data_IF_085098940529
#
_entry.id   IF_085098940529
#
_cell.length_a   1.000
_cell.length_b   1.000
_cell.length_c   1.000
_cell.angle_alpha   90.00
_cell.angle_beta   90.00
_cell.angle_gamma   90.00
#
_symmetry.space_group_name_H-M   'P 1'
#
loop_
_entity.id
_entity.type
_entity.pdbx_description
1 polymer ?
#
# COMPACT_ATOMS: atom_id res chain seq x y z
N UNK A 1 -18.94 -5.31 -18.34
CA UNK A 1 -18.39 -6.66 -19.31
C UNK A 1 -18.45 -6.86 -17.49
N UNK A 2 -19.04 -8.14 -16.92
CA UNK A 2 -19.02 -8.62 -15.78
C UNK A 2 -17.28 -9.25 -15.74
N UNK A 3 -16.92 -9.24 -14.13
CA UNK A 3 -15.35 -9.31 -13.95
C UNK A 3 -14.62 -10.95 -14.20
N UNK A 4 -14.49 -11.48 -15.41
CA UNK A 4 -14.65 -12.79 -15.46
C UNK A 4 -13.07 -13.09 -14.81
N UNK A 5 -12.06 -12.28 -14.14
CA UNK A 5 -11.05 -13.39 -13.98
C UNK A 5 -10.53 -11.86 -12.02
N UNK A 6 -11.11 -11.06 -12.20
CA UNK A 6 -11.24 -10.24 -10.93
C UNK A 6 -11.26 -11.66 -9.67
N UNK A 7 -12.60 -12.24 -9.78
CA UNK A 7 -12.93 -12.95 -8.77
C UNK A 7 -10.93 -14.32 -8.32
N UNK A 8 -10.96 -14.88 -9.67
CA UNK A 8 -9.92 -16.02 -9.86
C UNK A 8 -8.47 -15.36 -9.33
N UNK A 9 -8.55 -14.07 -9.87
CA UNK A 9 -7.35 -12.98 -9.10
C UNK A 9 -7.42 -12.66 -7.81
N UNK A 10 -8.12 -12.56 -6.72
CA UNK A 10 -8.60 -12.61 -5.53
C UNK A 10 -7.87 -14.50 -5.00
N UNK A 11 -8.88 -15.03 -5.51
CA UNK A 11 -8.74 -16.50 -5.05
C UNK A 11 -7.09 -17.03 -5.25
N UNK A 12 -6.35 -16.26 -6.14
CA UNK A 12 -5.11 -17.02 -6.24
C UNK A 12 -4.52 -16.30 -5.74
N UNK A 13 -4.52 -14.72 -4.80
CA UNK A 13 -3.92 -14.45 -4.22
C UNK A 13 -4.04 -14.89 -2.55
N UNK A 14 -5.44 -15.50 -2.22
CA UNK A 14 -5.72 -16.31 -0.61
C UNK A 14 -5.12 -17.33 -0.86
N UNK A 15 -5.00 -18.47 -2.35
CA UNK A 15 -3.90 -19.49 -2.21
C UNK A 15 -2.45 -19.20 -2.36
N UNK A 16 -1.78 -17.87 -1.88
CA UNK A 16 -0.56 -17.51 -1.77
C UNK A 16 -0.08 -17.96 -3.22
N UNK A 17 -0.65 -18.24 -4.37
CA UNK A 17 -0.06 -18.03 -5.63
C UNK A 17 0.19 -16.98 -6.28
N UNK A 18 0.84 -15.61 -6.12
CA UNK A 18 1.40 -14.43 -6.53
C UNK A 18 1.40 -14.66 -8.09
N UNK A 19 1.97 -15.73 -8.59
CA UNK A 19 2.32 -15.51 -10.11
C UNK A 19 1.19 -15.39 -10.66
N UNK A 20 0.34 -16.37 -10.40
CA UNK A 20 -1.37 -16.88 -11.21
C UNK A 20 -1.82 -15.44 -10.75
N UNK A 21 -2.18 -14.93 -9.42
CA UNK A 21 -2.83 -14.07 -9.19
C UNK A 21 -2.08 -12.69 -9.89
N UNK A 22 -1.09 -12.59 -10.92
CA UNK A 22 -0.58 -11.77 -11.51
C UNK A 22 -1.33 -11.73 -12.95
N UNK A 23 -1.06 -13.11 -13.53
CA UNK A 23 -1.39 -13.49 -14.42
C UNK A 23 -3.51 -13.42 -14.39
N UNK A 24 -3.79 -13.65 -13.92
CA UNK A 24 -5.09 -13.28 -14.35
C UNK A 24 -5.83 -11.67 -13.60
N UNK A 25 -5.24 -11.23 -13.52
CA UNK A 25 -5.47 -9.58 -12.82
C UNK A 25 -4.92 -9.11 -13.60
N UNK A 26 -3.46 -9.34 -14.39
CA UNK A 26 -3.20 -8.36 -15.94
C UNK A 26 -4.20 -9.22 -16.98
N UNK A 27 -4.97 -10.23 -17.22
CA UNK A 27 -6.11 -10.60 -18.07
C UNK A 27 -7.36 -9.92 -17.66
N UNK A 28 -7.73 -9.40 -16.28
CA UNK A 28 -8.82 -8.74 -15.81
C UNK A 28 -9.04 -6.97 -16.41
N UNK A 29 -7.65 -6.58 -15.74
CA UNK A 29 -7.45 -4.53 -16.39
C UNK A 29 -7.54 -4.85 -17.94
N UNK A 30 -6.94 -5.90 -18.87
CA UNK A 30 -7.18 -5.80 -20.46
C UNK A 30 -8.62 -6.38 -20.74
N UNK A 31 -9.17 -6.70 -19.90
CA UNK A 31 -10.59 -6.26 -20.50
C UNK A 31 -11.36 -5.79 -19.94
N UNK A 32 -11.18 -5.47 -18.53
CA UNK A 32 -12.01 -4.22 -18.13
C UNK A 32 -11.00 -3.03 -17.35
N UNK A 33 -10.00 -2.29 -17.67
CA UNK A 33 -9.30 -1.58 -18.13
C UNK A 33 -9.83 -0.15 -16.40
N UNK A 34 -10.53 -0.44 -16.50
CA UNK A 34 -11.09 0.44 -14.35
C UNK A 34 -11.56 -0.57 -14.05
N UNK A 35 -11.66 -1.70 -13.32
CA UNK A 35 -11.40 -2.51 -12.49
C UNK A 35 -10.91 -2.12 -11.15
N UNK A 36 -10.79 -1.05 -10.43
CA UNK A 36 -10.39 -0.17 -9.88
C UNK A 36 -10.02 -1.54 -8.15
N UNK A 37 -10.95 -2.37 -8.11
CA UNK A 37 -10.21 -3.54 -7.42
C UNK A 37 -9.72 -4.27 -7.61
N UNK A 38 -9.39 -5.04 -9.10
CA UNK A 38 -8.10 -5.37 -9.71
C UNK A 38 -6.88 -4.84 -9.56
N UNK A 39 -6.85 -3.52 -10.00
CA UNK A 39 -5.89 -2.45 -10.07
C UNK A 39 -5.40 -2.09 -8.65
N UNK A 40 -6.07 -2.11 -7.48
CA UNK A 40 -5.71 -1.60 -6.42
C UNK A 40 -5.16 -3.37 -5.80
N UNK A 41 -5.38 -4.36 -6.20
CA UNK A 41 -5.10 -5.46 -5.80
C UNK A 41 -3.90 -5.96 -6.13
N UNK A 42 -3.30 -5.87 -7.08
CA UNK A 42 -1.68 -5.58 -7.95
C UNK A 42 -0.83 -4.84 -7.63
N UNK A 43 -1.57 -3.42 -7.42
CA UNK A 43 -0.38 -2.19 -7.28
C UNK A 43 -0.35 -2.67 -5.68
N UNK A 44 -0.90 -3.23 -4.73
CA UNK A 44 -0.85 -3.13 -3.21
C UNK A 44 0.43 -4.59 -3.72
N UNK A 45 -0.51 -5.93 -4.45
CA UNK A 45 0.55 -7.11 -3.81
C UNK A 45 2.17 -6.97 -4.79
N UNK A 46 2.02 -6.29 -6.30
CA UNK A 46 3.55 -6.97 -6.37
C UNK A 46 4.85 -6.08 -6.01
N UNK A 47 4.22 -5.01 -5.45
CA UNK A 47 6.03 -4.73 -4.56
C UNK A 47 5.72 -5.53 -3.57
N UNK A 48 5.16 -6.29 -2.94
CA UNK A 48 5.21 -7.26 -1.69
C UNK A 48 6.35 -8.20 -2.07
N UNK A 49 5.79 -9.26 -3.65
CA UNK A 49 6.94 -10.48 -3.64
C UNK A 49 8.41 -10.04 -4.43
N UNK A 50 8.23 -8.89 -4.44
CA UNK A 50 10.14 -8.57 -5.12
C UNK A 50 10.65 -9.22 -3.51
N UNK A 51 11.91 -9.80 -4.51
CA UNK A 51 12.90 -10.60 -3.53
C UNK A 51 14.53 -9.75 -4.32
N UNK A 52 15.39 -9.99 -3.54
CA UNK A 52 16.24 -9.17 -4.31
C UNK A 52 16.91 -7.76 -4.72
N UNK A 53 17.46 -7.03 -5.62
CA UNK A 53 17.79 -5.93 -6.04
C UNK A 53 16.85 -5.28 -6.74
N UNK A 54 16.54 -3.89 -5.84
CA UNK A 54 15.21 -3.11 -6.29
C UNK A 54 15.97 -2.25 -8.10
N UNK A 55 17.04 -2.47 -8.52
CA UNK A 55 17.49 -2.29 -9.39
C UNK A 55 17.44 -3.40 -11.03
N UNK A 56 17.32 -4.68 -9.79
CA UNK A 56 17.25 -5.55 -11.29
C UNK A 56 16.07 -5.07 -12.38
N UNK A 57 16.17 -4.83 -13.95
CA UNK A 57 15.25 -4.49 -14.41
C UNK A 57 13.52 -5.35 -14.53
N UNK A 58 13.71 -6.33 -14.35
CA UNK A 58 12.67 -7.25 -13.65
C UNK A 58 11.83 -6.34 -12.83
N UNK A 59 12.85 -6.08 -11.55
CA UNK A 59 11.92 -5.53 -10.20
C UNK A 59 11.33 -4.05 -10.88
N UNK A 60 12.17 -3.25 -11.38
CA UNK A 60 11.91 -1.48 -11.74
C UNK A 60 10.82 -2.22 -12.63
N UNK A 61 10.55 -2.92 -13.76
CA UNK A 61 9.72 -2.94 -14.76
C UNK A 61 8.00 -3.53 -13.52
N UNK A 62 8.37 -4.27 -12.84
CA UNK A 62 7.07 -4.57 -11.22
C UNK A 62 6.56 -3.16 -11.08
N UNK A 63 8.01 -2.57 -10.40
CA UNK A 63 7.52 -1.74 -9.27
C UNK A 63 7.00 -0.69 -10.55
N UNK A 64 7.11 -0.43 -11.58
CA UNK A 64 6.63 0.64 -12.23
C UNK A 64 5.30 0.11 -12.90
N UNK A 65 4.70 -0.80 -12.90
CA UNK A 65 3.21 -1.49 -13.16
C UNK A 65 2.52 -1.09 -11.99
N UNK A 66 3.31 -1.72 -10.49
CA UNK A 66 1.97 -1.43 -9.45
C UNK A 66 2.11 0.04 -9.13
N UNK A 67 3.09 1.06 -9.62
CA UNK A 67 2.51 2.50 -9.52
C UNK A 67 1.50 3.29 -10.16
N UNK A 68 1.74 2.16 -11.81
CA UNK A 68 0.49 2.65 -12.24
C UNK A 68 -0.73 2.10 -11.91
N UNK A 69 -0.70 1.29 -11.66
CA UNK A 69 -1.91 0.40 -11.28
C UNK A 69 -2.61 0.92 -9.87
N UNK A 70 -2.20 1.43 -9.14
CA UNK A 70 -2.08 2.03 -7.43
C UNK A 70 -2.46 3.58 -8.09
N UNK A 71 -1.92 4.52 -8.76
CA UNK A 71 -2.31 5.96 -9.29
C UNK A 71 -3.77 5.85 -9.86
N UNK A 72 -3.64 4.18 -11.14
CA UNK A 72 -5.17 4.62 -11.84
C UNK A 72 -6.52 4.17 -10.52
N UNK A 73 -6.14 3.31 -10.05
CA UNK A 73 -7.30 3.03 -8.83
C UNK A 73 -7.81 4.26 -7.85
N UNK A 74 -6.62 4.85 -7.97
CA UNK A 74 -6.78 6.54 -7.32
C UNK A 74 -7.72 7.61 -7.57
N UNK A 75 -7.00 7.33 -8.69
CA UNK A 75 -7.89 8.51 -9.92
C UNK A 75 -9.17 8.14 -10.06
N UNK A 76 -9.63 6.91 -10.52
CA UNK A 76 -10.88 6.67 -11.03
C UNK A 76 -11.95 6.00 -9.77
N UNK A 77 -11.19 5.94 -8.61
CA UNK A 77 -12.47 4.94 -7.64
C UNK A 77 -13.54 6.29 -7.20
N UNK A 78 -13.27 7.34 -6.96
CA UNK A 78 -14.03 9.04 -6.23
C UNK A 78 -14.33 9.27 -7.52
N UNK A 79 -14.33 8.48 -8.83
CA UNK A 79 -15.57 9.30 -9.95
C UNK A 79 -16.47 8.11 -10.30
N UNK A 80 -16.26 6.90 -9.74
CA UNK A 80 -17.56 5.43 -9.65
C UNK A 80 -18.86 6.22 -9.61
N UNK A 81 -19.69 5.39 -11.01
CA UNK A 81 -20.88 5.87 -10.01
C UNK A 81 -21.52 4.77 -9.38
N UNK A 82 -22.14 5.14 -8.22
CA UNK A 82 -22.85 3.90 -7.21
C UNK A 82 -23.71 2.80 -8.37
N UNK A 83 -23.35 1.63 -7.95
CA UNK A 83 -24.33 0.59 -8.46
C UNK A 83 -25.72 0.63 -8.31
N UNK A 84 -26.72 0.34 -8.58
CA UNK A 84 -28.28 0.08 -7.88
C UNK A 84 -28.26 -0.41 -6.96
N UNK A 85 -27.82 -1.73 -6.83
CA UNK A 85 -27.80 -2.07 -5.82
C UNK A 85 -26.88 -2.18 -4.92
N UNK A 86 -26.45 -1.14 -4.21
CA UNK A 86 -25.58 -1.20 -3.34
C UNK A 86 -26.50 0.41 -2.73
N UNK A 87 -26.01 -0.01 -1.20
CA UNK A 87 -26.50 1.14 -0.43
C UNK A 87 -25.23 2.46 -0.34
N UNK A 88 -25.10 3.49 -0.10
CA UNK A 88 -24.47 4.63 -0.09
C UNK A 88 -23.24 4.13 0.78
N UNK A 89 -23.64 3.45 2.02
CA UNK A 89 -22.79 2.98 2.75
C UNK A 89 -21.95 1.90 2.22
N UNK A 90 -22.33 0.70 2.26
CA UNK A 90 -21.50 -0.19 1.50
C UNK A 90 -20.98 -0.20 0.27
N UNK A 91 -21.29 0.87 -1.00
CA UNK A 91 -20.42 2.21 -1.80
C UNK A 91 -19.24 2.65 -1.42
N UNK A 92 -19.54 3.80 -0.12
CA UNK A 92 -18.47 4.34 0.34
C UNK A 92 -17.14 3.48 1.08
N UNK A 93 -18.27 2.60 2.08
CA UNK A 93 -16.62 1.48 2.19
C UNK A 93 -16.31 1.04 1.37
N UNK A 94 -16.42 -0.07 0.49
CA UNK A 94 -16.54 -0.62 -1.02
C UNK A 94 -15.10 0.51 -1.78
N UNK A 95 -15.42 1.82 -1.86
CA UNK A 95 -14.15 3.09 -2.28
C UNK A 95 -13.51 3.15 -1.33
N UNK A 96 -13.45 3.24 0.06
CA UNK A 96 -12.48 3.59 0.82
C UNK A 96 -10.98 2.18 1.04
N UNK A 97 -11.92 1.21 0.85
CA UNK A 97 -10.74 -0.31 0.64
C UNK A 97 -10.10 -0.31 0.03
N UNK A 98 -10.63 0.56 -1.49
CA UNK A 98 -9.94 0.41 -2.46
C UNK A 98 -9.23 1.36 -2.56
N UNK A 99 -9.40 2.98 -2.26
CA UNK A 99 -8.36 3.61 -1.96
C UNK A 99 -7.25 3.25 -1.25
N UNK A 100 -7.85 3.09 0.55
CA UNK A 100 -6.62 2.32 1.21
C UNK A 100 -5.86 1.44 0.53
N UNK A 101 -6.31 0.45 -0.03
CA UNK A 101 -5.41 -0.59 -0.99
C UNK A 101 -4.12 0.41 -1.83
N UNK A 102 -4.61 0.88 -2.86
CA UNK A 102 -4.36 1.53 -3.77
C UNK A 102 -2.84 2.13 -3.20
N UNK A 103 -3.20 3.41 -2.33
CA UNK A 103 -2.55 4.57 -1.24
C UNK A 103 -1.20 3.70 -0.65
N UNK A 104 -1.44 2.41 -0.04
CA UNK A 104 -0.53 1.27 0.85
C UNK A 104 0.11 0.94 -0.16
N UNK A 105 -0.33 0.51 -1.52
CA UNK A 105 0.65 -0.09 -2.78
C UNK A 105 1.64 1.21 -3.16
N UNK A 106 1.30 1.86 -3.43
CA UNK A 106 1.69 3.14 -3.72
C UNK A 106 2.64 3.58 -2.91
N UNK A 107 2.56 3.88 -1.81
CA UNK A 107 3.60 4.22 -0.57
C UNK A 107 3.98 2.77 -0.39
N UNK A 108 4.43 1.85 -0.58
CA UNK A 108 5.31 0.43 -0.57
C UNK A 108 6.24 0.93 -1.88
N UNK A 109 5.74 1.17 -3.13
CA UNK A 109 6.53 1.50 -4.38
C UNK A 109 7.17 2.52 -4.07
N UNK A 110 7.10 3.59 -3.67
CA UNK A 110 8.01 4.92 -3.40
C UNK A 110 9.37 4.45 -2.00
N UNK A 111 8.57 3.85 -1.48
CA UNK A 111 9.64 3.03 -0.39
C UNK A 111 10.82 2.14 -1.07
N UNK A 112 10.25 1.24 -1.68
CA UNK A 112 11.36 0.24 -2.40
C UNK A 112 12.03 0.82 -3.14
N UNK A 113 11.78 1.74 -3.67
CA UNK A 113 12.45 2.95 -4.40
C UNK A 113 13.52 4.02 -3.31
N UNK A 114 13.86 3.84 -2.45
CA UNK A 114 13.81 5.01 -1.63
C UNK A 114 12.84 6.32 -1.69
N UNK A 115 12.34 6.48 -2.52
CA UNK A 115 11.56 7.98 -2.55
C UNK A 115 10.82 8.10 -1.31
N UNK A 116 11.16 8.18 -0.18
CA UNK A 116 10.58 7.94 1.08
C UNK A 116 9.77 9.58 1.37
N UNK A 117 10.26 10.33 0.80
CA UNK A 117 9.18 11.79 0.93
C UNK A 117 8.05 11.65 0.38
N UNK A 118 7.94 10.90 -0.90
CA UNK A 118 6.81 10.50 -1.95
C UNK A 118 5.70 9.65 -1.55
N UNK A 119 6.51 9.10 -0.25
CA UNK A 119 5.98 7.60 0.38
C UNK A 119 4.88 8.33 1.44
N UNK A 120 5.61 9.15 2.40
CA UNK A 120 5.01 9.48 3.52
C UNK A 120 3.47 9.93 3.24
N UNK A 121 3.24 10.45 2.07
CA UNK A 121 1.34 11.24 1.90
C UNK A 121 0.34 9.59 1.42
N UNK A 122 0.90 9.29 0.55
CA UNK A 122 0.41 8.18 0.52
C UNK A 122 0.40 6.98 1.40
N UNK A 123 1.15 7.00 2.27
CA UNK A 123 0.79 5.97 3.53
C UNK A 123 0.35 6.27 4.51
N UNK A 124 0.35 8.12 4.87
CA UNK A 124 -0.80 8.36 5.86
C UNK A 124 -1.83 8.58 4.86
N UNK A 125 -2.48 8.56 3.61
CA UNK A 125 -3.51 8.48 3.22
C UNK A 125 -4.07 6.99 3.25
N UNK A 126 -3.65 6.09 3.42
CA UNK A 126 -3.86 4.36 3.73
C UNK A 126 -4.35 4.68 4.35
N UNK A 127 -3.25 5.07 5.75
CA UNK A 127 -3.92 4.66 7.67
C UNK A 127 -5.30 5.21 7.95
N UNK A 128 -4.81 6.21 7.16
CA UNK A 128 -6.47 7.58 7.43
C UNK A 128 -7.73 6.85 6.93
N UNK A 129 -7.69 6.68 4.96
CA UNK A 129 -9.20 5.47 5.04
C UNK A 129 -9.59 4.19 6.01
N UNK A 130 -8.35 3.68 5.87
CA UNK A 130 -8.92 1.91 6.36
C UNK A 130 -9.21 2.11 7.72
N UNK A 131 -10.35 1.35 8.04
CA UNK A 131 -10.25 1.54 9.56
C UNK A 131 -10.17 0.58 10.58
N UNK A 132 -9.11 -0.57 9.77
CA UNK A 132 -8.63 -1.74 10.04
C UNK A 132 -7.28 -1.98 9.18
N UNK A 133 -6.06 -0.93 9.57
CA UNK A 133 -4.69 -0.43 8.56
C UNK A 133 -4.29 -1.77 8.84
N UNK A 134 -3.70 -1.54 7.68
CA UNK A 134 -2.38 -3.37 7.75
C UNK A 134 -1.45 -2.54 8.80
N UNK A 135 -0.71 -3.39 9.39
CA UNK A 135 0.17 -2.94 10.51
C UNK A 135 1.59 -2.30 9.52
N UNK A 136 1.89 -2.95 8.66
CA UNK A 136 3.01 -3.07 7.54
C UNK A 136 3.04 -1.52 7.24
N UNK A 137 1.66 -0.73 6.88
CA UNK A 137 1.64 0.31 6.46
C UNK A 137 2.02 1.42 7.82
N UNK A 138 1.58 1.72 8.72
CA UNK A 138 2.49 2.40 9.90
C UNK A 138 3.99 2.07 9.81
N UNK A 139 4.54 0.64 10.03
CA UNK A 139 5.64 0.18 9.76
C UNK A 139 6.35 1.15 8.67
N UNK A 140 5.92 1.08 7.74
CA UNK A 140 6.58 1.62 6.07
C UNK A 140 6.45 3.13 6.54
N UNK A 141 5.74 3.87 7.05
CA UNK A 141 5.05 5.09 7.36
C UNK A 141 6.18 5.49 8.42
N UNK A 142 6.49 4.74 9.38
CA UNK A 142 7.65 5.13 10.75
C UNK A 142 8.97 4.87 9.55
N UNK A 143 9.34 4.08 8.65
CA UNK A 143 10.62 4.21 7.89
C UNK A 143 10.45 4.97 7.10
N UNK A 144 9.89 5.76 6.17
CA UNK A 144 10.08 6.93 5.74
C UNK A 144 10.25 8.10 6.03
N UNK A 145 9.44 8.12 7.31
CA UNK A 145 10.01 9.57 8.32
C UNK A 145 11.22 9.25 9.54
N UNK A 146 11.68 8.26 9.14
CA UNK A 146 12.63 7.88 10.41
C UNK A 146 13.83 8.40 8.85
N UNK A 147 13.69 7.76 7.72
CA UNK A 147 14.77 8.05 6.45
C UNK A 147 14.73 9.78 5.69
N UNK A 148 13.65 10.08 6.46
CA UNK A 148 13.80 11.98 5.75
C UNK A 148 14.19 12.60 7.28
N UNK A 149 14.37 12.14 8.43
CA UNK A 149 14.33 12.73 9.50
C UNK A 149 13.47 13.27 10.28
N UNK A 150 12.15 12.69 9.91
CA UNK A 150 11.17 13.06 10.83
C UNK A 150 11.12 12.30 11.69
N UNK A 151 11.81 12.17 12.83
CA UNK A 151 11.93 11.42 13.49
C UNK A 151 10.97 11.24 14.53
N UNK A 152 9.85 12.28 15.17
CA UNK A 152 8.78 12.13 15.75
C UNK A 152 7.91 11.77 15.34
N UNK A 153 7.51 11.91 13.78
CA UNK A 153 6.38 11.22 13.43
C UNK A 153 6.91 9.90 12.83
N UNK A 154 8.20 9.50 12.97
CA UNK A 154 8.29 8.09 12.98
C UNK A 154 8.27 7.15 14.27
N UNK A 155 8.45 7.68 15.06
CA UNK A 155 8.02 7.64 16.66
C UNK A 155 6.64 6.80 16.60
N UNK A 156 5.71 8.13 16.35
CA UNK A 156 4.24 8.16 16.62
C UNK A 156 3.57 6.47 15.67
N UNK A 157 4.49 6.47 14.58
CA UNK A 157 3.97 5.37 13.28
C UNK A 157 4.26 4.03 14.02
N UNK A 158 5.60 4.14 14.11
CA UNK A 158 5.94 2.97 14.60
C UNK A 158 5.37 2.57 16.29
N UNK A 159 5.01 3.04 17.27
CA UNK A 159 4.12 2.94 18.39
C UNK A 159 2.57 2.57 18.02
N UNK A 160 1.91 3.17 16.81
CA UNK A 160 0.67 2.77 16.63
C UNK A 160 0.99 1.12 15.61
N UNK A 161 2.65 1.15 14.91
CA UNK A 161 2.43 -0.38 14.31
C UNK A 161 2.48 -1.40 15.56
N UNK A 162 3.34 -1.03 16.59
CA UNK A 162 3.75 -1.47 17.87
C UNK A 162 2.27 -2.14 18.70
N UNK A 163 1.62 -1.21 18.95
CA UNK A 163 0.02 -1.25 19.51
C UNK A 163 -0.75 -2.49 18.58
N UNK A 164 -0.34 -3.32 17.54
CA UNK A 164 -1.44 -3.93 16.96
C UNK A 164 -0.53 -4.88 17.16
N UNK A 165 -1.56 -6.21 17.23
CA UNK A 165 -1.20 -7.38 17.26
C UNK A 165 -0.50 -8.00 16.36
N UNK A 166 0.78 -8.83 16.53
CA UNK A 166 1.03 -9.31 15.28
C UNK A 166 2.70 -9.49 15.58
N UNK A 167 3.62 -9.98 13.97
CA UNK A 167 4.70 -10.56 13.95
C UNK A 167 5.35 -9.50 14.02
N UNK A 168 4.95 -7.82 13.23
CA UNK A 168 5.84 -6.76 13.33
C UNK A 168 5.84 -6.01 15.00
N UNK A 169 5.09 -6.20 15.84
CA UNK A 169 5.20 -5.85 17.04
C UNK A 169 6.40 -5.27 17.57
N UNK A 170 6.91 -6.39 17.76
CA UNK A 170 8.71 -6.35 18.25
C UNK A 170 9.54 -5.76 17.42
N UNK A 171 9.18 -5.51 16.30
CA UNK A 171 10.46 -4.99 15.43
C UNK A 171 10.03 -3.37 15.18
N UNK A 172 8.44 -3.17 15.35
CA UNK A 172 8.13 -1.97 15.82
C UNK A 172 8.28 -1.10 16.99
N UNK A 173 8.81 -1.83 17.84
CA UNK A 173 9.08 -1.71 19.30
C UNK A 173 10.52 -0.92 18.96
N UNK A 174 10.99 -1.74 18.76
CA UNK A 174 12.73 -1.36 18.78
C UNK A 174 12.77 -0.30 17.37
N UNK A 175 12.35 -0.05 16.64
CA UNK A 175 12.88 1.09 15.71
C UNK A 175 11.92 2.22 16.25
N UNK A 176 10.46 2.04 17.23
CA UNK A 176 10.36 3.74 18.13
C UNK A 176 11.35 3.94 19.01
N UNK A 177 12.08 3.13 19.52
CA UNK A 177 13.42 3.42 20.05
C UNK A 177 14.58 3.84 19.66
N UNK A 178 14.63 3.34 18.01
CA UNK A 178 15.81 3.62 17.49
C UNK A 178 15.70 5.45 17.05
N UNK A 179 14.78 5.52 16.63
CA UNK A 179 13.77 6.69 15.62
C UNK A 179 14.12 7.75 17.26
N UNK A 180 13.61 7.73 18.11
CA UNK A 180 13.92 8.19 19.68
C UNK A 180 15.17 8.93 19.77
N UNK A 181 16.19 7.66 19.64
CA UNK A 181 17.28 8.37 20.05
C UNK A 181 17.94 9.09 18.90
N UNK A 182 17.81 8.36 17.65
CA UNK A 182 18.04 9.55 16.85
C UNK A 182 17.42 11.00 16.66
N UNK A 183 15.97 11.28 17.13
CA UNK A 183 15.74 12.88 17.30
C UNK A 183 16.71 13.39 18.64
N UNK A 184 17.19 13.26 19.47
CA UNK A 184 17.76 13.51 20.15
C UNK A 184 19.37 13.76 20.12
N UNK A 185 19.20 12.95 19.17
CA UNK A 185 20.91 13.04 18.64
C UNK A 185 21.07 14.31 17.16
N UNK A 186 20.17 13.83 16.86
CA UNK A 186 19.85 14.67 14.98
C UNK A 186 19.02 15.74 14.89
N UNK A 187 18.75 17.15 14.35
CA UNK A 187 18.02 17.97 14.29
C UNK A 187 16.78 16.93 13.49
N UNK A 188 15.52 17.13 13.55
CA UNK A 188 14.46 16.82 13.28
C UNK A 188 14.35 17.80 11.28
N UNK A 189 14.17 17.07 10.91
CA UNK A 189 13.62 18.12 9.52
C UNK A 189 12.01 18.24 9.60
N UNK A 190 11.98 19.93 8.57
CA UNK A 190 10.91 20.36 9.01
C UNK A 190 10.03 19.93 8.35
N UNK A 191 8.84 20.10 8.57
CA UNK A 191 7.77 19.20 7.92
C UNK A 191 7.06 20.25 6.61
#
# INVERSE_FOLDING_TARGET
KSPVYGALTYAYLQAGNTQKMQEYGEKEITLSPNDVSTLALLGQTLPRTLHGSVSDPAAVQLLAKAEQYSKQAIEITPTLPKPENLTDEAFASAKNQTLAMAHSGLGLVFVRRGKNAEAIPELEQAVKIDPNPDPVNYYLLGMANKSTSHFDDAVAAFNKCAAMTGPLQGTCKTQAEDAKKLGTTQLSAPK
#
